data_IF_202010970347
#
_entry.id   IF_202010970347
#
_cell.length_a   1.000
_cell.length_b   1.000
_cell.length_c   1.000
_cell.angle_alpha   90.00
_cell.angle_beta   90.00
_cell.angle_gamma   90.00
#
_symmetry.space_group_name_H-M   'P 1'
#
loop_
_entity.id
_entity.type
_entity.pdbx_description
1 polymer ?
#
# COMPACT_ATOMS: atom_id res chain seq x y z
N UNK A 1 25.65 -28.70 15.56
CA UNK A 1 25.90 -27.23 15.71
C UNK A 1 25.19 -26.96 14.57
N UNK A 2 23.78 -27.03 14.35
CA UNK A 2 22.88 -26.37 13.40
C UNK A 2 21.81 -25.97 13.95
N UNK A 3 21.33 -24.77 14.30
CA UNK A 3 19.89 -24.43 14.26
C UNK A 3 20.40 -23.07 14.53
N UNK A 4 21.67 -22.27 14.38
CA UNK A 4 21.19 -20.71 14.64
C UNK A 4 20.46 -19.42 13.37
N UNK A 5 20.37 -20.00 12.05
CA UNK A 5 20.25 -19.80 10.90
C UNK A 5 18.65 -19.26 10.65
N UNK A 6 17.97 -20.10 11.19
CA UNK A 6 16.84 -19.90 11.41
C UNK A 6 15.73 -18.69 11.59
N UNK A 7 16.49 -18.23 13.09
CA UNK A 7 15.85 -17.27 13.76
C UNK A 7 15.87 -15.39 13.22
N UNK A 8 16.52 -15.03 12.40
CA UNK A 8 17.17 -13.86 11.85
C UNK A 8 16.62 -13.67 10.75
N UNK A 9 16.29 -14.40 9.96
CA UNK A 9 15.15 -14.81 8.69
C UNK A 9 13.87 -13.86 8.73
N UNK A 10 12.97 -14.16 10.16
CA UNK A 10 11.89 -14.37 10.78
C UNK A 10 12.07 -12.51 10.86
N UNK A 11 12.93 -12.29 11.55
CA UNK A 11 12.96 -10.66 12.18
C UNK A 11 13.16 -9.34 10.64
N UNK A 12 13.86 -9.97 9.96
CA UNK A 12 13.34 -9.01 8.91
C UNK A 12 12.39 -8.56 8.13
N UNK A 13 11.52 -9.29 8.08
CA UNK A 13 10.36 -9.45 7.78
C UNK A 13 9.41 -8.62 8.46
N UNK A 14 9.44 -8.57 9.57
CA UNK A 14 8.73 -7.54 10.70
C UNK A 14 8.99 -6.23 10.64
N UNK A 15 10.32 -6.05 10.66
CA UNK A 15 10.87 -4.92 10.37
C UNK A 15 10.38 -3.82 8.97
N UNK A 16 9.97 -4.79 8.14
CA UNK A 16 9.84 -3.50 6.85
C UNK A 16 8.31 -3.09 6.71
N UNK A 17 7.76 -4.47 7.82
CA UNK A 17 6.16 -3.84 7.71
C UNK A 17 5.87 -2.85 8.51
N UNK A 18 6.74 -2.63 9.79
CA UNK A 18 6.57 -1.31 10.64
C UNK A 18 7.24 0.14 10.21
N UNK A 19 7.99 0.13 9.34
CA UNK A 19 8.74 1.40 8.59
C UNK A 19 7.39 2.10 8.00
N UNK A 20 5.88 1.29 7.41
CA UNK A 20 5.05 1.96 7.14
C UNK A 20 4.35 2.49 7.70
N UNK A 21 4.88 3.65 8.91
CA UNK A 21 4.08 4.39 9.90
C UNK A 21 4.46 5.45 9.67
N UNK A 22 4.57 6.46 8.80
CA UNK A 22 4.32 7.64 8.07
C UNK A 22 2.68 7.33 7.59
N UNK A 23 1.97 8.37 8.52
CA UNK A 23 0.87 8.74 9.13
C UNK A 23 0.52 9.71 7.69
N UNK A 24 0.00 8.92 6.47
CA UNK A 24 -0.72 9.37 5.36
C UNK A 24 -1.83 9.34 5.33
N UNK A 25 -2.52 10.48 4.73
CA UNK A 25 -4.10 10.51 5.00
C UNK A 25 -4.80 8.75 4.49
N UNK A 26 -5.81 8.65 5.27
CA UNK A 26 -6.29 7.22 4.60
C UNK A 26 -7.05 7.75 3.11
N UNK A 27 -6.76 6.35 2.29
CA UNK A 27 -7.67 7.17 1.11
C UNK A 27 -8.95 7.41 1.53
N UNK A 28 -8.52 8.32 1.10
CA UNK A 28 -10.63 9.08 0.72
C UNK A 28 -11.12 8.02 -0.04
N UNK A 29 -10.44 7.17 -1.17
CA UNK A 29 -11.23 6.00 -0.84
C UNK A 29 -10.91 4.72 -0.86
N UNK A 30 -12.56 4.46 0.14
CA UNK A 30 -12.83 3.53 0.72
C UNK A 30 -13.65 1.96 0.18
N UNK A 31 -12.57 0.92 0.31
CA UNK A 31 -12.71 -0.05 -0.59
C UNK A 31 -14.33 -1.27 -0.44
N UNK A 32 -14.85 -0.35 0.87
CA UNK A 32 -16.13 -0.85 1.28
C UNK A 32 -17.15 -0.03 0.28
N UNK A 33 -16.97 1.19 -0.35
CA UNK A 33 -17.54 1.92 -1.15
C UNK A 33 -18.14 1.09 -2.50
N UNK A 34 -17.32 0.67 -3.00
CA UNK A 34 -17.41 0.34 -4.45
C UNK A 34 -17.80 -1.50 -4.30
N UNK A 35 -18.30 -1.69 -5.79
CA UNK A 35 -19.27 -3.12 -5.83
C UNK A 35 -18.29 -3.84 -6.81
N UNK A 36 -17.02 -3.45 -7.22
CA UNK A 36 -15.77 -4.08 -8.37
C UNK A 36 -14.44 -3.84 -7.83
N UNK A 37 -13.61 -4.21 -8.38
CA UNK A 37 -12.49 -4.31 -8.33
C UNK A 37 -11.99 -2.63 -9.16
N UNK A 38 -12.78 -3.03 -10.62
CA UNK A 38 -12.54 -2.00 -11.83
C UNK A 38 -12.46 -0.41 -11.09
N UNK A 39 -13.95 -0.56 -10.41
CA UNK A 39 -14.78 1.46 -10.69
C UNK A 39 -13.69 1.62 -8.89
N UNK A 40 -13.14 0.54 -7.97
CA UNK A 40 -12.08 1.06 -7.06
C UNK A 40 -11.46 1.35 -7.45
N UNK A 41 -10.42 0.87 -8.11
CA UNK A 41 -9.00 1.20 -9.01
C UNK A 41 -9.37 2.18 -9.69
N UNK A 42 -10.15 2.26 -10.27
CA UNK A 42 -10.62 3.57 -11.13
C UNK A 42 -10.64 5.25 -10.34
N UNK A 43 -11.08 5.24 -9.55
CA UNK A 43 -11.19 6.00 -7.87
C UNK A 43 -9.72 6.19 -7.31
N UNK A 44 -9.20 5.07 -6.87
CA UNK A 44 -8.23 4.89 -6.32
C UNK A 44 -7.02 5.89 -7.27
N UNK A 45 -6.82 5.09 -8.89
CA UNK A 45 -5.53 5.73 -9.28
C UNK A 45 -6.10 7.54 -10.14
N UNK A 46 -7.15 7.54 -9.72
CA UNK A 46 -7.99 9.35 -9.70
C UNK A 46 -7.38 9.67 -8.41
N UNK A 47 -7.37 9.40 -7.33
CA UNK A 47 -6.95 10.23 -6.18
C UNK A 47 -5.38 10.37 -6.13
N UNK A 48 -4.75 9.01 -6.85
CA UNK A 48 -3.28 8.87 -6.66
C UNK A 48 -3.01 9.86 -7.65
N UNK A 49 -3.52 10.07 -8.85
CA UNK A 49 -3.10 11.23 -9.49
C UNK A 49 -2.92 12.91 -9.35
N UNK A 50 -4.72 12.96 -8.37
CA UNK A 50 -4.49 14.03 -7.69
C UNK A 50 -3.08 14.55 -6.56
N UNK A 51 -3.21 13.89 -5.56
CA UNK A 51 -2.31 13.43 -4.54
C UNK A 51 -0.80 13.80 -5.75
N UNK A 52 -0.47 13.15 -6.08
CA UNK A 52 0.86 13.37 -6.95
C UNK A 52 1.18 14.72 -7.58
N UNK A 53 0.18 14.90 -7.62
CA UNK A 53 0.39 16.60 -9.09
C UNK A 53 0.59 17.51 -7.46
N UNK A 54 0.39 17.19 -6.37
CA UNK A 54 0.38 17.99 -4.97
C UNK A 54 1.75 17.99 -4.51
N UNK A 55 2.89 16.55 -4.84
CA UNK A 55 3.71 16.48 -4.26
C UNK A 55 4.89 17.45 -4.15
N UNK A 56 5.17 17.68 -3.17
CA UNK A 56 7.29 18.68 -3.30
C UNK A 56 8.23 18.47 -3.31
N UNK A 57 7.89 16.79 -3.30
CA UNK A 57 9.33 16.55 -3.33
C UNK A 57 9.29 15.06 -3.88
N UNK A 58 10.18 14.02 -3.71
CA UNK A 58 10.52 12.62 -4.18
C UNK A 58 10.10 11.80 -3.13
N UNK A 59 10.27 11.86 -1.93
CA UNK A 59 9.73 11.44 -0.74
C UNK A 59 8.66 10.69 -0.61
N UNK A 60 7.74 12.54 -1.02
CA UNK A 60 6.41 12.23 -0.89
C UNK A 60 5.89 11.44 -1.90
N UNK A 61 6.23 11.28 -3.30
CA UNK A 61 5.58 11.08 -4.10
C UNK A 61 6.14 8.97 -4.16
N UNK A 62 7.14 8.62 -4.06
CA UNK A 62 7.70 6.88 -3.24
C UNK A 62 6.92 6.58 -2.24
N UNK A 63 6.57 7.62 -1.27
CA UNK A 63 5.21 7.44 -0.11
C UNK A 63 3.77 6.79 -0.50
N UNK A 64 3.77 7.85 -1.18
CA UNK A 64 2.24 8.20 -2.21
C UNK A 64 2.32 6.27 -3.29
N UNK A 65 3.22 6.21 -3.91
CA UNK A 65 2.72 5.17 -4.66
C UNK A 65 3.50 3.78 -3.72
N UNK A 66 3.73 3.64 -2.73
CA UNK A 66 3.82 2.47 -2.07
C UNK A 66 2.55 2.53 -1.75
N UNK A 67 1.81 3.71 -1.12
CA UNK A 67 0.41 3.19 -0.73
C UNK A 67 -0.40 2.83 -1.53
N UNK A 68 -0.12 3.43 -2.76
CA UNK A 68 -1.14 3.25 -3.83
C UNK A 68 -0.96 1.27 -4.16
N UNK A 69 0.07 0.70 -4.53
CA UNK A 69 0.38 -0.48 -4.40
C UNK A 69 -0.19 -1.38 -3.19
N UNK A 70 -0.05 -0.75 -2.24
CA UNK A 70 -0.88 -1.60 -0.87
C UNK A 70 -2.12 -1.94 -0.59
N UNK A 71 -2.62 -0.30 -1.43
CA UNK A 71 -4.47 -0.72 -1.42
C UNK A 71 -5.02 -1.37 -2.84
N UNK A 72 -3.56 -1.45 -4.37
CA UNK A 72 -4.31 -2.26 -4.71
C UNK A 72 -4.19 -3.81 -4.42
N UNK A 73 -3.25 -4.01 -3.32
CA UNK A 73 -2.73 -5.55 -3.49
C UNK A 73 -3.96 -5.87 -2.35
N UNK A 74 -4.51 -4.73 -1.56
CA UNK A 74 -5.40 -5.31 -0.30
C UNK A 74 -7.17 -4.90 -1.36
N UNK A 75 -7.16 -4.46 -2.47
CA UNK A 75 -7.98 -4.65 -3.10
C UNK A 75 -8.05 -5.92 -3.93
N UNK A 76 -7.27 -6.32 -4.65
CA UNK A 76 -7.55 -7.61 -5.05
C UNK A 76 -7.70 -8.61 -4.45
N UNK A 77 -6.92 -8.41 -2.84
CA UNK A 77 -7.54 -10.08 -1.98
C UNK A 77 -9.08 -9.93 -2.04
N UNK A 78 -9.49 -8.03 -2.34
CA UNK A 78 -10.87 -7.84 -1.13
C UNK A 78 -11.91 -8.76 -2.13
N UNK A 79 -11.60 -8.16 -3.38
CA UNK A 79 -12.46 -8.49 -4.64
C UNK A 79 -12.49 -9.96 -5.23
N UNK A 80 -11.44 -10.58 -4.35
CA UNK A 80 -10.99 -11.92 -5.44
C UNK A 80 -10.35 -11.60 -6.73
N UNK A 81 -9.60 -10.49 -7.47
CA UNK A 81 -8.95 -10.91 -8.12
C UNK A 81 -7.56 -10.95 -8.20
N UNK A 82 -7.00 -11.81 -9.12
CA UNK A 82 -5.86 -12.78 -9.50
C UNK A 82 -4.65 -11.61 -10.05
#
# INVERSE_FOLDING_TARGET
MKSFKSVVLSAVIVLSTLSASAAYAHPLVNLHDYNSYGSYLTALTQQYWTDGSNAHDQWELDQQNAQYEADIAAAKIYFGVK
#
